data_IF_681445477053
#
_entry.id   IF_681445477053
#
_cell.length_a   1.000
_cell.length_b   1.000
_cell.length_c   1.000
_cell.angle_alpha   90.00
_cell.angle_beta   90.00
_cell.angle_gamma   90.00
#
_symmetry.space_group_name_H-M   'P 1'
#
loop_
_entity.id
_entity.type
_entity.pdbx_description
1 polymer ?
#
# COMPACT_ATOMS: atom_id res chain seq x y z
N UNK A 1 24.02 22.88 0.59
CA UNK A 1 24.32 21.89 1.12
C UNK A 1 22.97 21.18 1.81
N UNK A 2 22.73 21.99 2.58
CA UNK A 2 21.48 21.57 3.53
C UNK A 2 20.00 20.98 2.71
N UNK A 3 20.11 22.63 1.90
CA UNK A 3 18.51 22.34 0.76
C UNK A 3 18.76 21.02 0.19
N UNK A 4 19.98 20.57 -0.48
CA UNK A 4 19.90 19.54 -1.44
C UNK A 4 19.47 18.22 -0.80
N UNK A 5 20.18 18.22 0.66
CA UNK A 5 19.77 17.04 1.34
C UNK A 5 18.65 16.82 1.57
N UNK A 6 17.84 17.61 1.61
CA UNK A 6 16.87 17.50 2.51
C UNK A 6 15.34 18.07 1.56
N UNK A 7 16.21 17.92 0.34
CA UNK A 7 14.91 18.30 -1.26
C UNK A 7 14.60 17.02 -1.17
N UNK A 8 15.27 15.50 -0.71
CA UNK A 8 14.38 14.50 -0.66
C UNK A 8 13.30 14.47 -0.07
N UNK A 9 13.01 15.10 1.42
CA UNK A 9 11.77 14.90 2.06
C UNK A 9 10.56 15.60 1.47
N UNK A 10 11.04 16.99 -0.28
CA UNK A 10 10.18 17.43 -0.30
C UNK A 10 9.06 16.80 -1.32
N UNK A 11 9.90 16.00 -2.27
CA UNK A 11 9.66 14.76 -3.05
C UNK A 11 8.74 13.51 -2.68
N UNK A 12 7.41 13.83 -3.51
CA UNK A 12 6.06 12.85 -3.59
C UNK A 12 6.26 11.80 -4.74
N UNK A 13 6.75 12.05 -5.97
CA UNK A 13 7.62 11.22 -7.09
C UNK A 13 7.85 9.86 -6.54
N UNK A 14 8.02 9.25 -6.67
CA UNK A 14 8.78 7.97 -6.92
C UNK A 14 10.13 7.94 -7.59
N UNK A 15 9.49 8.61 -9.18
CA UNK A 15 10.23 7.93 -10.05
C UNK A 15 11.55 9.10 -9.57
N UNK A 16 11.11 10.66 -9.70
CA UNK A 16 11.98 11.71 -9.30
C UNK A 16 12.77 11.62 -8.48
N UNK A 17 12.09 10.58 -7.55
CA UNK A 17 12.79 10.64 -5.98
C UNK A 17 14.52 9.85 -6.37
N UNK A 18 14.15 8.66 -6.82
CA UNK A 18 15.56 7.71 -7.85
C UNK A 18 16.51 9.38 -8.46
N UNK A 19 15.91 10.20 -9.29
CA UNK A 19 17.17 11.02 -9.74
C UNK A 19 17.50 11.89 -8.54
N UNK A 20 16.81 12.46 -8.05
CA UNK A 20 17.28 13.12 -6.32
C UNK A 20 18.57 12.36 -5.61
N UNK A 21 17.70 11.07 -5.36
CA UNK A 21 18.53 9.89 -4.92
C UNK A 21 20.32 9.85 -5.26
N UNK A 22 20.45 9.37 -6.62
CA UNK A 22 21.65 9.85 -7.55
C UNK A 22 22.00 11.18 -7.28
N UNK A 23 21.35 12.38 -7.52
CA UNK A 23 22.59 13.56 -7.63
C UNK A 23 22.74 13.89 -6.17
N UNK A 24 22.14 13.62 -5.08
CA UNK A 24 22.70 13.50 -3.94
C UNK A 24 23.91 12.70 -3.50
N UNK A 25 24.05 11.39 -3.66
CA UNK A 25 25.12 10.65 -3.76
C UNK A 25 26.11 11.02 -4.35
N UNK A 26 25.88 11.31 -5.93
CA UNK A 26 27.29 12.51 -6.14
C UNK A 26 27.68 13.68 -5.56
N UNK A 27 26.54 14.38 -5.07
CA UNK A 27 27.08 15.22 -4.04
C UNK A 27 27.74 14.94 -2.75
N UNK A 28 27.28 13.83 -2.17
CA UNK A 28 27.84 13.27 -0.85
C UNK A 28 29.35 12.47 -1.15
N UNK A 29 29.47 12.29 -2.14
CA UNK A 29 31.08 11.87 -2.30
C UNK A 29 31.71 13.18 -2.91
N UNK A 30 31.50 14.26 -3.59
CA UNK A 30 32.24 15.39 -3.46
C UNK A 30 32.64 15.76 -2.13
N UNK A 31 31.72 15.88 -1.15
CA UNK A 31 31.69 15.76 0.23
C UNK A 31 33.06 15.30 0.87
N UNK A 32 32.90 13.83 0.61
CA UNK A 32 34.04 12.87 1.24
C UNK A 32 35.46 13.32 0.35
N UNK A 33 35.18 13.70 -0.62
CA UNK A 33 36.71 14.04 -1.79
C UNK A 33 37.29 15.26 -1.20
N UNK A 34 36.58 16.41 -0.58
CA UNK A 34 36.55 18.01 -0.43
C UNK A 34 36.41 17.90 0.75
N UNK A 35 36.58 16.67 1.68
CA UNK A 35 37.16 16.66 3.23
C UNK A 35 36.39 17.30 4.24
N UNK A 36 34.50 17.11 4.04
CA UNK A 36 33.58 17.99 4.84
C UNK A 36 32.47 16.89 5.51
N UNK A 37 32.38 15.25 4.67
CA UNK A 37 31.25 14.54 5.31
C UNK A 37 30.31 14.66 6.57
N UNK A 38 30.81 15.04 7.44
CA UNK A 38 30.51 15.02 8.63
C UNK A 38 28.88 15.27 8.67
N UNK A 39 28.17 16.21 7.98
CA UNK A 39 26.99 17.37 8.02
C UNK A 39 26.18 16.08 7.24
N UNK A 40 26.80 15.85 5.91
CA UNK A 40 25.93 15.02 5.11
C UNK A 40 25.65 13.17 5.67
N UNK A 41 26.58 12.71 6.27
CA UNK A 41 26.94 11.35 7.00
C UNK A 41 25.38 11.89 7.99
N UNK A 42 25.89 12.71 8.71
CA UNK A 42 24.77 12.73 10.33
C UNK A 42 23.36 13.37 10.18
N UNK A 43 23.07 13.97 8.78
CA UNK A 43 21.87 13.55 8.67
C UNK A 43 21.31 12.47 7.67
N UNK A 44 21.79 11.80 6.83
CA UNK A 44 21.74 10.71 6.25
C UNK A 44 21.52 9.41 7.68
N UNK A 45 22.33 9.77 8.25
CA UNK A 45 21.93 8.60 9.67
C UNK A 45 20.63 8.69 10.54
N UNK A 46 20.47 10.31 10.80
CA UNK A 46 18.89 10.84 11.20
C UNK A 46 18.17 10.01 10.44
N UNK A 47 18.06 10.00 9.10
CA UNK A 47 16.89 9.48 8.14
C UNK A 47 17.30 7.79 8.54
N UNK A 48 18.21 7.25 8.57
CA UNK A 48 18.24 5.94 8.81
C UNK A 48 17.33 5.22 9.59
N UNK A 49 17.62 6.24 11.28
CA UNK A 49 17.22 5.99 12.14
C UNK A 49 15.19 6.13 12.36
N UNK A 50 15.18 7.23 11.47
CA UNK A 50 13.54 7.84 12.20
C UNK A 50 12.41 6.71 11.24
N UNK A 51 12.07 5.65 11.64
CA UNK A 51 11.20 4.52 11.32
C UNK A 51 9.99 5.27 10.84
N UNK A 52 9.35 6.82 12.07
CA UNK A 52 7.81 7.33 11.73
C UNK A 52 7.79 7.53 9.80
N UNK A 53 8.76 7.51 8.94
CA UNK A 53 8.98 7.79 7.68
C UNK A 53 9.69 6.88 6.76
N UNK A 54 9.13 5.32 6.60
CA UNK A 54 9.90 4.54 6.13
C UNK A 54 10.41 4.75 4.89
N UNK A 55 9.65 6.09 3.97
CA UNK A 55 10.65 5.85 2.22
C UNK A 55 11.44 6.69 2.87
N UNK A 56 12.11 7.36 3.48
CA UNK A 56 13.26 8.19 3.82
C UNK A 56 14.48 6.97 4.45
N UNK A 57 14.16 6.50 5.21
CA UNK A 57 15.19 5.06 5.57
C UNK A 57 15.61 4.32 4.10
N UNK A 58 14.21 4.41 3.59
CA UNK A 58 14.81 3.33 2.30
C UNK A 58 15.50 4.47 1.27
N UNK A 59 15.54 5.81 1.05
CA UNK A 59 16.21 6.55 0.26
C UNK A 59 17.44 6.60 0.89
N UNK A 60 17.41 6.91 2.53
CA UNK A 60 19.60 7.26 3.02
C UNK A 60 19.81 5.79 2.76
N UNK A 61 19.34 4.67 2.77
CA UNK A 61 19.91 3.48 2.54
C UNK A 61 20.38 2.99 1.25
N UNK A 62 19.68 3.35 0.02
CA UNK A 62 20.26 3.88 -0.93
C UNK A 62 21.08 4.56 -1.40
N UNK A 63 21.22 5.89 -0.90
CA UNK A 63 21.89 6.73 -0.66
C UNK A 63 23.63 6.61 -0.33
N UNK A 64 23.83 6.18 0.85
CA UNK A 64 24.76 5.49 1.72
C UNK A 64 25.10 4.16 1.06
N UNK A 65 24.66 2.97 0.11
CA UNK A 65 25.15 2.37 -0.86
C UNK A 65 25.80 2.49 -1.90
N UNK A 66 25.42 3.63 -2.74
CA UNK A 66 25.72 4.48 -4.11
C UNK A 66 26.97 4.65 -3.46
N UNK A 67 27.12 5.45 -2.21
CA UNK A 67 28.23 6.85 -1.97
C UNK A 67 29.65 5.93 -1.44
N UNK A 68 29.05 4.49 -0.69
CA UNK A 68 30.07 3.44 -0.66
C UNK A 68 30.98 2.59 -1.81
N UNK A 69 29.62 2.58 -2.66
CA UNK A 69 30.23 2.04 -4.55
C UNK A 69 31.26 2.84 -5.03
N UNK A 70 30.98 4.35 -4.75
CA UNK A 70 31.76 4.57 -5.29
C UNK A 70 33.47 4.93 -4.80
N UNK A 71 33.03 4.99 -3.56
CA UNK A 71 34.16 5.50 -2.82
C UNK A 71 35.16 4.11 -2.06
N UNK A 72 34.94 2.72 -2.74
CA UNK A 72 35.33 1.77 -2.36
C UNK A 72 36.60 2.18 -3.48
N UNK A 73 36.61 2.60 -4.49
CA UNK A 73 37.63 2.44 -5.72
C UNK A 73 38.60 3.15 -5.09
N UNK A 74 38.80 4.36 -3.64
CA UNK A 74 39.45 5.12 -3.21
C UNK A 74 39.58 5.03 -1.52
N UNK A 75 39.37 3.12 -1.25
CA UNK A 75 39.30 2.72 0.03
C UNK A 75 40.09 3.40 0.82
N UNK A 76 41.09 3.85 0.69
CA UNK A 76 42.20 4.30 1.30
C UNK A 76 42.08 5.76 1.82
N UNK A 77 41.42 6.54 1.15
CA UNK A 77 41.55 7.99 1.24
C UNK A 77 40.21 8.13 1.15
N UNK A 78 39.36 9.13 2.05
CA UNK A 78 38.11 9.49 2.32
C UNK A 78 37.18 9.25 3.60
N UNK A 79 37.82 7.78 4.31
CA UNK A 79 36.84 7.23 5.32
C UNK A 79 35.83 6.43 5.26
N UNK A 80 36.16 5.76 4.20
CA UNK A 80 35.67 4.64 3.74
C UNK A 80 34.76 3.44 4.50
N UNK A 81 36.06 2.80 5.31
CA UNK A 81 35.85 1.86 6.35
C UNK A 81 34.90 2.50 7.14
N UNK A 82 35.10 3.59 7.88
CA UNK A 82 33.88 4.45 9.12
C UNK A 82 32.79 4.34 9.03
N UNK A 83 32.56 5.05 7.19
CA UNK A 83 31.10 4.54 6.84
C UNK A 83 30.33 3.04 6.82
N UNK A 84 31.38 2.47 6.03
CA UNK A 84 30.75 0.79 6.02
C UNK A 84 30.54 0.41 7.16
N UNK A 85 31.32 0.32 8.29
CA UNK A 85 30.85 0.08 9.71
C UNK A 85 29.74 1.06 10.36
N UNK A 86 29.47 2.16 9.91
CA UNK A 86 28.23 2.74 10.53
C UNK A 86 27.30 2.26 9.75
N UNK A 87 27.36 2.21 8.34
CA UNK A 87 26.24 2.03 7.55
C UNK A 87 25.86 0.20 7.66
N UNK A 88 26.96 -0.53 8.05
CA UNK A 88 25.98 -1.88 8.18
C UNK A 88 26.03 -2.04 9.94
N UNK A 89 26.26 -1.04 10.73
CA UNK A 89 25.49 -1.75 12.28
C UNK A 89 23.85 -0.59 12.13
N UNK A 90 23.22 0.27 10.51
CA UNK A 90 22.17 0.35 10.95
C UNK A 90 21.57 -0.36 10.00
N UNK A 91 22.01 -0.97 8.74
CA UNK A 91 21.31 -1.57 8.05
C UNK A 91 21.16 -3.03 8.72
N UNK A 92 21.75 -3.70 8.99
CA UNK A 92 21.34 -5.04 9.78
C UNK A 92 20.35 -5.00 10.41
N UNK A 93 19.79 -4.62 12.08
CA UNK A 93 19.29 -4.05 12.32
C UNK A 93 17.79 -3.23 11.49
N UNK A 94 17.87 -2.78 10.89
CA UNK A 94 17.08 -2.78 9.72
C UNK A 94 16.24 -3.81 8.98
N UNK A 95 17.20 -4.63 8.77
CA UNK A 95 16.18 -5.95 7.82
C UNK A 95 16.04 -6.69 8.89
N UNK A 96 15.50 -5.82 10.21
CA UNK A 96 14.74 -6.84 10.94
C UNK A 96 13.62 -5.97 11.69
N UNK A 97 13.34 -4.92 11.19
CA UNK A 97 12.67 -3.19 11.47
C UNK A 97 11.06 -3.98 11.20
N UNK A 98 10.31 -3.59 12.40
CA UNK A 98 8.94 -3.24 12.34
C UNK A 98 7.75 -3.18 11.11
N UNK A 99 8.43 -2.15 10.45
CA UNK A 99 8.09 -1.77 9.13
C UNK A 99 8.26 -2.41 7.75
N UNK A 100 7.48 -3.12 7.12
CA UNK A 100 7.49 -3.39 5.98
C UNK A 100 8.16 -3.33 5.46
N UNK A 101 7.96 -1.81 4.72
CA UNK A 101 9.05 -1.43 3.39
C UNK A 101 10.38 -1.36 3.83
N UNK A 102 10.83 -1.20 5.05
CA UNK A 102 12.12 -0.79 5.77
C UNK A 102 12.44 -2.40 5.89
N UNK A 103 11.86 -2.89 6.14
CA UNK A 103 12.50 -4.77 6.50
C UNK A 103 12.87 -5.05 5.01
N UNK A 104 11.92 -5.36 4.36
CA UNK A 104 11.93 -5.77 2.94
C UNK A 104 12.86 -5.18 2.16
N UNK A 105 13.34 -3.98 2.19
CA UNK A 105 14.24 -3.56 1.50
C UNK A 105 15.69 -3.51 1.96
N UNK A 106 16.20 -3.00 3.19
CA UNK A 106 17.20 -3.54 3.71
C UNK A 106 17.50 -5.24 3.48
N UNK A 107 16.79 -6.10 3.56
CA UNK A 107 16.84 -7.25 3.17
C UNK A 107 17.24 -7.83 1.72
N UNK A 108 16.59 -7.11 0.74
CA UNK A 108 16.97 -7.15 -0.50
C UNK A 108 18.42 -6.30 -1.12
N UNK A 109 18.84 -5.17 0.02
CA UNK A 109 19.69 -4.68 -0.25
C UNK A 109 20.84 -5.76 0.04
N UNK A 110 20.58 -6.41 1.35
CA UNK A 110 21.94 -7.44 1.68
C UNK A 110 22.70 -8.64 0.32
N UNK A 111 21.51 -8.36 -0.53
CA UNK A 111 21.85 -9.27 -1.96
C UNK A 111 23.00 -8.61 -2.54
N UNK A 112 22.87 -7.00 -2.51
CA UNK A 112 23.86 -6.25 -3.16
C UNK A 112 24.87 -5.63 -2.32
N UNK A 113 24.55 -6.14 -0.97
CA UNK A 113 25.72 -5.75 -0.05
C UNK A 113 26.86 -6.71 0.00
N UNK A 114 26.70 -7.83 0.15
CA UNK A 114 27.49 -8.79 0.09
C UNK A 114 28.13 -8.95 -0.52
N UNK A 115 27.73 -9.46 -1.67
CA UNK A 115 29.28 -9.51 -2.75
C UNK A 115 30.07 -8.77 -3.10
N UNK A 116 29.65 -7.42 -2.99
CA UNK A 116 30.39 -5.75 -3.34
C UNK A 116 31.53 -5.45 -2.01
N UNK A 117 30.94 -5.91 -0.82
CA UNK A 117 31.48 -5.54 0.35
C UNK A 117 32.26 -6.89 1.27
N UNK A 118 31.97 -7.76 1.21
CA UNK A 118 32.36 -8.71 1.51
C UNK A 118 34.10 -8.88 1.83
N UNK A 119 34.91 -8.16 1.11
CA UNK A 119 36.54 -7.88 1.24
C UNK A 119 37.26 -7.21 2.48
N UNK A 120 36.43 -6.82 2.17
CA UNK A 120 36.41 -5.07 3.41
C UNK A 120 35.53 -5.46 4.71
N UNK A 121 35.21 -6.51 5.26
CA UNK A 121 34.86 -7.39 6.60
C UNK A 121 36.03 -7.66 7.11
N UNK A 122 36.47 -7.33 7.88
CA UNK A 122 37.42 -7.85 8.76
C UNK A 122 36.51 -8.71 9.66
N UNK A 123 35.70 -8.30 10.68
CA UNK A 123 35.19 -9.17 11.24
C UNK A 123 34.74 -10.45 11.35
N UNK A 124 34.89 -11.72 11.92
CA UNK A 124 34.41 -13.14 11.21
C UNK A 124 32.78 -12.80 11.87
N UNK A 125 32.41 -12.64 12.88
CA UNK A 125 31.09 -12.80 13.23
C UNK A 125 30.34 -11.73 12.41
N UNK A 126 30.51 -10.79 12.39
CA UNK A 126 30.12 -9.72 11.22
C UNK A 126 29.46 -10.70 9.89
N UNK A 127 30.48 -10.97 8.83
CA UNK A 127 30.80 -11.66 8.23
C UNK A 127 29.75 -12.49 7.73
N UNK A 128 29.73 -13.51 8.93
CA UNK A 128 28.98 -14.69 9.29
C UNK A 128 27.51 -14.29 9.23
N UNK A 129 27.05 -13.54 9.71
CA UNK A 129 25.70 -12.41 10.00
C UNK A 129 25.70 -11.80 8.42
N UNK A 130 26.25 -11.38 8.07
CA UNK A 130 25.69 -11.04 6.42
C UNK A 130 25.85 -11.89 5.26
N UNK A 131 26.73 -12.60 5.89
CA UNK A 131 26.40 -13.93 4.49
C UNK A 131 25.30 -15.12 4.97
N UNK A 132 24.78 -14.82 6.00
CA UNK A 132 23.85 -15.96 6.61
C UNK A 132 22.31 -14.80 6.10
N UNK A 133 21.84 -13.59 6.73
CA UNK A 133 20.91 -12.84 5.41
C UNK A 133 21.57 -13.05 4.12
N UNK A 134 22.58 -12.63 3.81
CA UNK A 134 22.36 -13.00 2.20
C UNK A 134 21.42 -14.24 1.68
N UNK A 135 22.07 -15.21 2.16
CA UNK A 135 21.63 -16.82 1.98
C UNK A 135 19.99 -16.89 2.50
N UNK A 136 19.66 -16.63 3.12
CA UNK A 136 18.09 -16.18 3.13
C UNK A 136 17.56 -15.51 2.37
N UNK A 137 17.95 -14.42 1.94
CA UNK A 137 17.24 -13.30 0.84
C UNK A 137 17.53 -14.14 0.13
N UNK A 138 18.04 -14.91 -0.86
CA UNK A 138 18.47 -15.46 -1.91
C UNK A 138 17.64 -16.47 -1.91
N UNK A 139 17.47 -17.51 -0.92
CA UNK A 139 16.54 -18.45 -0.85
C UNK A 139 15.28 -17.97 -1.14
N UNK A 140 14.97 -17.26 -0.52
CA UNK A 140 13.41 -16.42 -0.56
C UNK A 140 12.92 -15.87 -1.75
N UNK A 141 14.05 -15.77 -2.52
CA UNK A 141 13.93 -14.97 -3.88
C UNK A 141 12.89 -15.97 -5.00
N UNK A 142 12.14 -15.61 -5.21
CA UNK A 142 11.22 -15.93 -6.58
C UNK A 142 11.81 -15.71 -7.66
N UNK A 143 11.94 -16.62 -8.22
CA UNK A 143 12.19 -16.81 -9.70
C UNK A 143 10.86 -16.30 -10.86
N UNK A 144 11.46 -15.04 -11.34
CA UNK A 144 10.75 -14.23 -12.23
C UNK A 144 9.48 -13.30 -11.44
N UNK A 145 10.23 -13.05 -10.33
CA UNK A 145 9.64 -11.64 -9.71
C UNK A 145 10.35 -11.10 -9.10
N UNK A 146 10.41 -9.36 -9.83
CA UNK A 146 10.91 -8.73 -9.48
C UNK A 146 11.42 -7.77 -8.15
N UNK A 147 12.08 -7.84 -7.05
CA UNK A 147 11.90 -7.03 -5.91
C UNK A 147 12.86 -5.27 -6.30
N UNK A 148 12.63 -4.58 -5.18
CA UNK A 148 13.03 -3.38 -5.54
C UNK A 148 14.33 -3.11 -4.81
N UNK A 149 15.36 -4.33 -4.63
CA UNK A 149 16.66 -4.06 -4.72
C UNK A 149 17.36 -5.16 -5.15
N UNK A 150 16.35 -6.03 -6.42
CA UNK A 150 17.10 -7.30 -6.93
C UNK A 150 17.75 -6.43 -8.20
N UNK A 151 17.04 -5.14 -9.05
CA UNK A 151 18.15 -4.95 -10.00
C UNK A 151 19.16 -3.52 -10.08
N UNK A 152 20.09 -4.01 -8.88
CA UNK A 152 21.19 -3.61 -8.89
C UNK A 152 21.35 -1.81 -8.90
N UNK A 153 21.44 -0.91 -7.90
CA UNK A 153 21.48 0.26 -7.61
C UNK A 153 22.41 0.65 -8.67
N UNK A 154 21.90 1.79 -9.01
CA UNK A 154 22.55 2.52 -10.33
C UNK A 154 23.79 2.87 -9.68
N UNK A 155 24.73 2.90 -10.81
CA UNK A 155 25.97 3.36 -10.38
C UNK A 155 26.53 4.72 -10.89
N UNK A 156 26.97 5.39 -10.14
CA UNK A 156 27.50 6.52 -10.02
C UNK A 156 28.36 7.22 -11.13
N UNK A 157 28.90 6.70 -11.76
CA UNK A 157 29.77 6.74 -12.89
C UNK A 157 29.38 6.37 -14.13
N UNK A 158 28.98 4.91 -14.27
CA UNK A 158 28.71 3.79 -15.45
C UNK A 158 27.34 4.33 -16.00
N UNK A 159 26.39 4.87 -15.43
CA UNK A 159 25.18 5.62 -15.57
C UNK A 159 25.01 6.72 -15.93
N UNK A 160 26.43 7.91 -15.85
CA UNK A 160 26.39 8.92 -16.61
C UNK A 160 26.26 8.75 -18.15
N UNK A 161 25.43 8.80 -18.55
CA UNK A 161 25.26 8.44 -19.86
C UNK A 161 23.66 8.89 -20.38
N UNK A 162 23.59 9.51 -21.62
CA UNK A 162 22.45 10.15 -21.62
C UNK A 162 21.18 9.17 -21.75
N UNK A 163 21.45 8.07 -22.65
CA UNK A 163 20.34 6.98 -22.40
C UNK A 163 19.87 6.70 -20.47
N UNK A 164 20.42 6.64 -19.96
CA UNK A 164 20.67 6.09 -18.72
C UNK A 164 19.91 7.44 -18.20
N UNK A 165 20.40 8.57 -17.71
CA UNK A 165 19.75 9.69 -17.47
C UNK A 165 18.08 9.77 -18.17
N UNK A 166 18.05 9.42 -19.14
CA UNK A 166 16.41 9.78 -19.65
C UNK A 166 15.31 8.21 -19.79
N UNK A 167 15.31 8.02 -18.67
CA UNK A 167 14.98 7.20 -19.06
C UNK A 167 15.57 5.61 -18.40
N UNK A 168 16.62 5.85 -18.92
CA UNK A 168 17.48 3.97 -18.64
C UNK A 168 17.25 3.56 -17.42
N UNK A 169 17.56 4.23 -16.43
CA UNK A 169 17.54 3.78 -14.82
C UNK A 169 16.58 3.53 -14.49
N UNK A 170 15.59 4.49 -15.04
CA UNK A 170 14.26 4.21 -14.90
C UNK A 170 13.43 2.99 -15.02
N UNK A 171 13.82 2.30 -16.07
CA UNK A 171 13.78 1.09 -16.92
C UNK A 171 14.56 -0.17 -16.01
N UNK A 172 15.31 0.33 -15.26
CA UNK A 172 16.14 -0.74 -14.55
C UNK A 172 15.59 -0.72 -13.49
N UNK A 173 14.64 0.35 -12.72
CA UNK A 173 14.48 -0.33 -11.34
C UNK A 173 13.12 0.21 -11.00
N UNK A 174 12.62 0.37 -12.20
CA UNK A 174 10.69 0.29 -12.23
C UNK A 174 10.12 -0.65 -13.42
N UNK A 175 9.55 -1.67 -13.04
CA UNK A 175 8.67 -2.62 -14.28
C UNK A 175 7.48 -1.38 -14.57
N UNK A 176 7.08 0.13 -14.23
CA UNK A 176 6.14 0.76 -15.03
C UNK A 176 7.28 1.25 -16.53
N UNK A 177 6.23 1.24 -17.00
CA UNK A 177 6.41 2.14 -18.39
C UNK A 177 6.38 3.60 -18.01
N UNK A 178 8.10 4.18 -18.04
CA UNK A 178 8.68 5.33 -18.13
C UNK A 178 9.17 5.76 -19.46
N UNK A 179 8.86 6.90 -19.27
CA UNK A 179 9.49 7.57 -20.96
C UNK A 179 10.93 7.40 -21.10
N UNK A 180 11.23 6.92 -21.59
CA UNK A 180 12.77 6.34 -22.73
C UNK A 180 12.87 7.06 -23.85
N UNK A 181 14.44 7.79 -23.69
CA UNK A 181 14.89 7.85 -24.80
C UNK A 181 15.76 7.10 -25.81
N UNK A 182 15.72 6.55 -26.31
CA UNK A 182 16.71 4.94 -27.29
C UNK A 182 18.08 5.73 -27.61
N UNK A 183 18.83 5.08 -27.62
CA UNK A 183 20.46 5.55 -28.22
C UNK A 183 20.06 5.96 -29.75
N UNK A 184 19.47 5.47 -30.61
CA UNK A 184 19.31 5.71 -31.97
C UNK A 184 18.35 7.02 -32.10
N UNK A 185 17.77 7.81 -30.75
CA UNK A 185 17.13 8.65 -30.42
C UNK A 185 18.04 10.20 -30.90
N UNK A 186 18.84 9.24 -29.78
CA UNK A 186 20.10 11.24 -29.23
C UNK A 186 20.87 10.54 -30.46
N UNK A 187 21.33 9.61 -31.67
CA UNK A 187 21.94 10.06 -32.16
C UNK A 187 21.38 10.56 -33.16
N UNK A 188 20.36 10.19 -33.65
CA UNK A 188 19.48 11.06 -34.41
C UNK A 188 19.21 12.53 -34.30
N UNK A 189 18.73 13.17 -33.18
CA UNK A 189 18.91 14.74 -32.69
C UNK A 189 19.73 15.66 -32.14
N UNK A 190 20.92 14.53 -31.54
CA UNK A 190 21.71 15.10 -30.90
C UNK A 190 23.28 15.72 -31.63
N UNK A 191 22.84 16.97 -31.22
CA UNK A 191 23.73 17.75 -32.45
C UNK A 191 25.22 17.62 -32.00
N UNK A 192 25.24 18.27 -30.35
CA UNK A 192 25.94 18.42 -29.86
C UNK A 192 26.93 17.45 -28.91
N UNK A 193 27.98 16.15 -28.91
CA UNK A 193 28.45 15.09 -28.50
C UNK A 193 29.00 15.49 -27.40
N UNK A 194 29.87 16.34 -26.73
CA UNK A 194 31.13 16.41 -26.33
C UNK A 194 30.88 16.40 -24.80
N UNK A 195 29.63 16.44 -23.77
CA UNK A 195 29.42 16.91 -22.20
C UNK A 195 29.06 15.61 -21.81
N UNK A 196 28.10 14.45 -22.45
CA UNK A 196 27.57 13.24 -21.99
C UNK A 196 27.68 12.50 -22.89
N UNK A 197 28.24 11.00 -22.38
CA UNK A 197 28.16 10.46 -23.64
C UNK A 197 27.03 9.59 -24.01
N UNK A 198 26.56 9.34 -24.89
CA UNK A 198 24.88 8.77 -25.76
C UNK A 198 24.48 7.34 -24.48
N UNK A 199 25.48 6.34 -25.10
CA UNK A 199 25.50 5.19 -23.93
C UNK A 199 24.27 3.90 -24.92
N UNK A 200 24.39 3.28 -24.60
CA UNK A 200 23.89 1.88 -25.29
C UNK A 200 22.20 1.74 -24.35
N UNK A 201 21.35 1.48 -25.25
CA UNK A 201 19.78 0.39 -24.39
C UNK A 201 20.27 -1.04 -23.88
N UNK A 202 20.28 -0.57 -22.72
CA UNK A 202 20.85 -1.93 -21.50
C UNK A 202 19.35 -2.16 -21.76
N UNK A 203 18.52 -2.97 -22.40
CA UNK A 203 17.42 -3.85 -22.50
C UNK A 203 17.70 -5.21 -21.76
N UNK A 204 18.85 -5.79 -21.52
CA UNK A 204 18.54 -6.89 -20.82
C UNK A 204 18.92 -6.49 -19.55
N UNK A 205 19.23 -5.52 -18.87
CA UNK A 205 19.06 -4.64 -17.71
C UNK A 205 17.84 -4.33 -16.68
N UNK A 206 16.91 -4.06 -18.08
CA UNK A 206 15.57 -3.57 -17.84
C UNK A 206 14.96 -4.70 -17.16
N UNK A 207 13.61 -4.06 -16.68
CA UNK A 207 12.44 -4.79 -15.95
C UNK A 207 11.48 -5.16 -17.27
N UNK A 208 11.05 -6.44 -17.46
CA UNK A 208 10.50 -6.72 -18.02
C UNK A 208 8.67 -6.41 -17.33
N UNK A 209 7.89 -5.64 -18.14
CA UNK A 209 6.64 -5.21 -17.75
C UNK A 209 6.18 -6.75 -17.46
N UNK A 210 5.46 -7.06 -16.51
CA UNK A 210 4.79 -8.69 -15.75
C UNK A 210 3.70 -8.66 -16.79
N UNK A 211 3.46 -9.72 -17.51
CA UNK A 211 2.75 -10.28 -18.57
C UNK A 211 1.23 -10.79 -17.98
N UNK A 212 0.63 -9.96 -18.01
CA UNK A 212 -0.65 -10.38 -17.61
C UNK A 212 -1.36 -10.70 -18.81
N UNK A 213 -0.95 -11.78 -19.28
CA UNK A 213 -1.32 -12.19 -20.53
C UNK A 213 -2.48 -13.64 -19.68
N UNK A 214 -3.81 -12.65 -20.16
CA UNK A 214 -4.97 -13.59 -20.42
C UNK A 214 -4.88 -14.24 -21.25
N UNK A 215 -4.08 -14.94 -22.11
CA UNK A 215 -4.13 -15.61 -23.51
C UNK A 215 -4.62 -17.05 -23.36
N UNK A 216 -5.64 -17.18 -23.62
CA UNK A 216 -6.29 -18.72 -24.42
C UNK A 216 -5.41 -19.69 -24.72
N UNK A 217 -4.60 -20.79 -23.49
CA UNK A 217 -3.66 -21.68 -23.89
C UNK A 217 -4.43 -22.51 -24.02
N UNK A 218 -4.67 -23.03 -25.09
CA UNK A 218 -5.37 -25.00 -25.40
C UNK A 218 -4.57 -25.93 -24.70
N UNK A 219 -5.61 -26.68 -23.92
CA UNK A 219 -5.47 -27.48 -23.32
C UNK A 219 -4.09 -28.55 -23.64
N UNK A 220 -3.26 -28.57 -22.80
CA UNK A 220 -2.42 -29.87 -22.68
C UNK A 220 -1.97 -29.88 -21.14
N UNK A 221 -2.60 -30.51 -20.46
CA UNK A 221 -2.83 -30.90 -18.81
C UNK A 221 -1.23 -30.63 -18.29
N UNK A 222 -1.37 -29.73 -17.28
CA UNK A 222 -0.76 -29.17 -16.31
C UNK A 222 -1.34 -29.04 -15.07
N UNK A 223 -1.74 -29.55 -14.56
CA UNK A 223 -2.53 -29.66 -12.76
C UNK A 223 -1.81 -28.61 -12.01
N UNK A 224 -1.39 -27.38 -12.23
CA UNK A 224 -0.82 -26.73 -11.08
C UNK A 224 -2.18 -25.80 -10.76
N UNK A 225 -1.63 -26.57 -9.05
CA UNK A 225 -2.97 -25.53 -7.81
C UNK A 225 -2.43 -24.14 -8.35
N UNK A 226 -2.66 -23.01 -8.68
CA UNK A 226 -3.04 -22.08 -8.54
C UNK A 226 -3.22 -21.59 -7.03
N UNK A 227 -1.81 -21.32 -6.64
CA UNK A 227 -1.83 -20.29 -5.76
C UNK A 227 -3.30 -19.46 -5.65
N UNK A 228 -3.73 -18.70 -4.25
CA UNK A 228 -4.80 -18.00 -5.37
C UNK A 228 -3.87 -16.33 -4.88
N UNK A 229 -4.33 -15.60 -5.90
CA UNK A 229 -3.45 -14.27 -6.05
C UNK A 229 -4.16 -13.25 -5.30
N UNK A 230 -3.50 -12.60 -4.11
CA UNK A 230 -3.55 -11.40 -3.72
C UNK A 230 -4.19 -9.88 -4.51
N UNK A 231 -5.59 -10.18 -4.56
CA UNK A 231 -5.87 -8.56 -5.72
C UNK A 231 -6.11 -7.70 -4.65
N UNK A 232 -6.27 -7.76 -3.45
CA UNK A 232 -5.78 -6.36 -2.83
C UNK A 232 -4.96 -5.80 -2.38
N UNK A 233 -3.79 -6.00 -2.83
CA UNK A 233 -2.18 -5.21 -2.61
C UNK A 233 -2.24 -4.37 -3.54
N UNK A 234 -1.49 -2.94 -3.04
CA UNK A 234 -1.88 -1.90 -3.70
C UNK A 234 -0.82 -1.58 -5.25
N UNK A 235 -0.05 -3.05 -5.09
CA UNK A 235 0.00 -3.04 -6.63
C UNK A 235 -0.69 -3.13 -7.78
N UNK A 236 -2.24 -3.60 -7.45
CA UNK A 236 -3.34 -3.69 -8.06
C UNK A 236 -3.39 -2.56 -8.44
N UNK A 237 -3.55 -1.16 -7.90
CA UNK A 237 -4.16 -0.44 -8.26
C UNK A 237 -3.49 0.59 -9.07
N UNK A 238 -1.97 0.42 -8.61
CA UNK A 238 -0.93 0.70 -9.91
C UNK A 238 -1.23 -0.05 -11.28
N UNK A 239 -1.81 -0.75 -11.11
CA UNK A 239 -1.76 -1.87 -12.54
C UNK A 239 -3.22 -1.07 -13.17
N UNK A 240 -4.31 -0.97 -12.42
CA UNK A 240 -5.51 -0.60 -13.22
C UNK A 240 -5.19 0.79 -13.38
N UNK A 241 -4.80 1.34 -13.18
CA UNK A 241 -4.91 2.94 -13.17
C UNK A 241 -4.05 2.94 -14.61
N UNK A 242 -3.96 2.32 -15.17
CA UNK A 242 -2.77 2.72 -16.49
C UNK A 242 -3.73 1.99 -17.46
N UNK A 243 -4.92 1.52 -17.37
CA UNK A 243 -5.79 1.16 -18.81
C UNK A 243 -6.90 1.66 -19.17
N UNK A 244 -7.29 2.57 -17.83
CA UNK A 244 -8.85 3.02 -17.37
C UNK A 244 -8.83 4.23 -17.45
N UNK A 245 -8.94 5.07 -18.88
CA UNK A 245 -9.48 5.91 -19.50
C UNK A 245 -11.22 5.56 -18.70
N UNK A 246 -11.63 4.75 -18.02
CA UNK A 246 -13.25 4.05 -17.50
C UNK A 246 -13.32 5.28 -16.41
N UNK A 247 -13.90 6.63 -16.51
CA UNK A 247 -15.58 6.73 -16.49
C UNK A 247 -15.27 6.54 -15.34
N UNK A 248 -16.25 7.16 -14.55
CA UNK A 248 -17.07 7.27 -13.13
C UNK A 248 -18.19 5.89 -13.56
N UNK A 249 -17.06 4.93 -12.84
CA UNK A 249 -18.04 3.20 -13.37
C UNK A 249 -19.27 3.04 -12.07
N UNK A 250 -20.09 3.43 -12.88
CA UNK A 250 -21.71 3.19 -12.61
C UNK A 250 -21.53 2.04 -11.18
N UNK A 251 -21.34 2.75 -10.00
CA UNK A 251 -21.25 1.63 -8.65
C UNK A 251 -22.70 1.15 -8.74
N UNK A 252 -23.13 -0.06 -8.81
CA UNK A 252 -23.78 -0.48 -9.22
C UNK A 252 -24.06 -0.80 -7.68
N UNK A 253 -25.74 -0.31 -7.21
CA UNK A 253 -25.84 0.15 -5.87
C UNK A 253 -27.04 -0.82 -5.83
N UNK A 254 -27.42 -1.47 -4.96
CA UNK A 254 -28.41 -2.30 -4.49
C UNK A 254 -29.24 -1.41 -3.61
N UNK A 255 -31.11 -2.10 -3.11
CA UNK A 255 -32.29 -1.36 -2.54
C UNK A 255 -31.78 -1.96 -1.19
N UNK A 256 -30.72 -1.72 -0.50
CA UNK A 256 -30.44 -1.89 0.67
C UNK A 256 -30.09 -0.31 1.19
N UNK A 257 -31.47 -0.43 2.49
CA UNK A 257 -31.05 0.47 3.25
C UNK A 257 -30.48 0.46 4.37
N UNK A 258 -29.15 0.92 5.28
CA UNK A 258 -28.79 0.60 6.24
C UNK A 258 -29.01 1.88 7.60
N UNK A 259 -29.54 1.08 8.16
CA UNK A 259 -29.88 2.59 9.43
C UNK A 259 -28.95 2.24 10.54
N UNK A 260 -28.16 3.14 10.20
CA UNK A 260 -26.87 3.11 11.31
C UNK A 260 -26.83 4.37 12.72
N UNK A 261 -28.42 4.99 12.30
CA UNK A 261 -28.25 6.75 12.96
C UNK A 261 -28.19 6.31 15.04
N UNK A 262 -28.79 4.93 15.18
CA UNK A 262 -28.18 4.26 16.69
C UNK A 262 -27.06 4.50 16.97
N UNK A 263 -25.79 4.15 16.42
CA UNK A 263 -24.73 3.90 16.41
C UNK A 263 -23.59 4.89 16.70
N UNK A 264 -23.28 4.84 18.23
CA UNK A 264 -22.60 5.96 18.91
C UNK A 264 -20.81 6.34 18.82
N UNK A 265 -20.38 5.19 17.96
CA UNK A 265 -18.91 5.21 17.97
C UNK A 265 -18.41 5.25 16.88
N UNK A 266 -17.64 6.62 16.94
CA UNK A 266 -16.98 6.96 15.66
C UNK A 266 -16.33 6.20 14.69
N UNK A 267 -15.28 5.39 15.47
CA UNK A 267 -14.83 4.01 14.27
C UNK A 267 -15.66 3.02 13.89
N UNK A 268 -16.84 3.05 14.32
CA UNK A 268 -17.93 1.59 14.25
C UNK A 268 -18.51 2.11 12.83
N UNK A 269 -19.03 3.69 12.76
CA UNK A 269 -19.51 4.10 12.28
C UNK A 269 -18.76 4.34 10.34
N UNK A 270 -17.10 4.40 10.75
CA UNK A 270 -16.29 4.69 9.80
C UNK A 270 -16.13 3.48 9.20
N UNK A 271 -15.88 2.03 10.04
CA UNK A 271 -15.69 0.71 9.24
C UNK A 271 -16.88 0.24 8.59
N UNK A 272 -18.47 0.50 9.37
CA UNK A 272 -19.88 0.70 8.77
C UNK A 272 -20.31 0.89 7.29
N UNK A 273 -19.57 2.63 6.94
CA UNK A 273 -19.37 3.34 6.04
C UNK A 273 -18.42 2.63 4.92
N UNK A 274 -17.43 2.24 5.04
CA UNK A 274 -16.41 1.28 4.36
C UNK A 274 -17.12 0.43 3.72
N UNK A 275 -17.68 -0.98 4.94
CA UNK A 275 -18.41 -1.71 4.41
C UNK A 275 -19.43 -1.23 3.44
N UNK A 276 -20.17 -0.35 3.69
CA UNK A 276 -21.51 -0.22 2.65
C UNK A 276 -21.29 0.49 1.37
N UNK A 277 -19.88 0.66 1.20
CA UNK A 277 -19.29 1.14 0.12
C UNK A 277 -19.07 0.42 -0.54
N UNK A 278 -17.95 -1.00 -0.49
CA UNK A 278 -17.21 -2.10 -0.53
C UNK A 278 -18.77 -2.63 -1.16
N UNK A 279 -19.47 -3.11 -0.59
CA UNK A 279 -20.67 -3.97 -0.86
C UNK A 279 -22.02 -3.73 -1.28
N UNK A 280 -21.64 -2.18 -2.06
CA UNK A 280 -22.76 -1.75 -2.66
C UNK A 280 -24.37 -1.01 -2.22
N UNK A 281 -24.24 -1.18 -1.09
CA UNK A 281 -25.29 -0.27 -0.73
C UNK A 281 -25.86 0.74 -0.91
N UNK A 282 -27.15 0.76 -0.95
CA UNK A 282 -27.86 2.14 -1.61
C UNK A 282 -27.66 3.02 -0.54
N UNK A 283 -28.10 3.03 0.61
CA UNK A 283 -28.23 4.58 1.51
C UNK A 283 -27.52 4.27 3.09
N UNK A 284 -26.76 4.66 3.32
CA UNK A 284 -26.81 4.40 4.88
C UNK A 284 -27.02 6.21 5.47
N UNK A 285 -27.71 5.88 7.19
CA UNK A 285 -28.32 6.69 7.24
C UNK A 285 -27.23 6.84 8.61
N UNK A 286 -26.86 8.18 8.98
CA UNK A 286 -25.93 8.43 10.22
C UNK A 286 -26.98 9.43 11.20
N UNK A 287 -26.43 9.39 12.67
CA UNK A 287 -27.31 10.41 13.44
C UNK A 287 -26.89 12.01 13.11
N UNK A 288 -25.57 12.37 12.52
CA UNK A 288 -24.87 13.59 12.74
C UNK A 288 -24.25 13.40 11.60
N UNK A 289 -24.13 14.36 10.63
CA UNK A 289 -23.19 14.24 8.88
C UNK A 289 -22.26 14.50 9.53
N UNK A 290 -21.84 14.98 10.27
CA UNK A 290 -20.92 15.82 10.46
C UNK A 290 -19.76 15.04 11.43
N UNK A 291 -19.72 13.61 11.47
CA UNK A 291 -19.18 12.50 11.89
C UNK A 291 -18.42 12.20 10.42
N UNK A 292 -18.21 12.12 9.30
CA UNK A 292 -17.56 12.38 8.47
C UNK A 292 -16.46 13.11 9.16
N UNK A 293 -16.09 14.35 9.48
CA UNK A 293 -15.27 15.09 10.08
C UNK A 293 -14.31 14.12 11.28
N UNK A 294 -14.58 13.42 11.58
CA UNK A 294 -14.30 12.82 12.83
C UNK A 294 -12.90 11.88 12.69
N UNK A 295 -12.29 12.65 13.19
CA UNK A 295 -11.03 11.47 12.70
C UNK A 295 -10.66 10.14 12.87
N UNK A 296 -11.36 9.43 14.15
CA UNK A 296 -11.26 8.48 14.41
C UNK A 296 -12.60 7.45 12.92
N UNK A 297 -13.35 8.47 12.50
CA UNK A 297 -14.84 7.88 11.53
C UNK A 297 -13.53 7.58 10.30
N UNK A 298 -12.91 8.99 10.14
CA UNK A 298 -11.46 8.95 8.96
C UNK A 298 -10.57 7.88 8.72
N UNK A 299 -9.98 7.59 9.90
CA UNK A 299 -9.24 6.41 9.82
C UNK A 299 -9.42 4.87 9.46
N UNK A 300 -10.72 4.84 9.56
CA UNK A 300 -11.53 3.94 9.10
C UNK A 300 -12.28 3.51 8.52
N UNK A 301 -12.84 4.72 8.27
CA UNK A 301 -13.38 4.81 6.30
C UNK A 301 -12.86 4.50 5.24
N UNK A 302 -11.60 5.12 5.28
CA UNK A 302 -10.77 5.32 4.03
C UNK A 302 -11.12 6.08 3.49
N UNK A 303 -11.65 7.49 2.92
CA UNK A 303 -12.44 7.87 2.00
C UNK A 303 -13.16 7.11 1.48
N UNK A 304 -14.07 5.98 2.16
CA UNK A 304 -15.30 5.64 1.62
C UNK A 304 -16.71 6.94 1.56
N UNK A 305 -16.36 7.64 2.80
CA UNK A 305 -17.24 8.52 2.82
C UNK A 305 -17.54 9.32 1.58
N UNK A 306 -16.65 9.03 0.82
CA UNK A 306 -16.76 10.45 -0.37
C UNK A 306 -17.51 9.57 -1.43
N UNK A 307 -17.94 8.41 -1.65
CA UNK A 307 -18.41 7.77 -2.34
C UNK A 307 -19.86 6.91 -1.88
N UNK A 308 -20.01 6.49 -0.79
CA UNK A 308 -21.15 6.07 -0.03
C UNK A 308 -22.11 7.54 -0.12
N UNK A 309 -23.50 6.86 -0.57
CA UNK A 309 -24.77 8.01 -0.48
C UNK A 309 -24.60 7.93 0.82
N UNK A 310 -24.83 8.62 1.90
CA UNK A 310 -25.27 9.23 3.46
C UNK A 310 -26.32 9.98 3.25
N UNK A 311 -26.78 10.01 3.93
CA UNK A 311 -28.30 10.93 4.92
C UNK A 311 -28.03 10.86 6.44
N UNK A 312 -28.67 12.23 7.16
CA UNK A 312 -29.05 12.75 8.40
C UNK A 312 -30.05 12.10 8.57
N UNK A 313 -30.33 11.37 9.61
CA UNK A 313 -31.31 10.86 10.47
C UNK A 313 -31.50 10.79 11.91
N UNK A 314 -32.05 12.41 12.21
CA UNK A 314 -31.77 11.93 13.78
C UNK A 314 -32.52 11.06 14.59
N UNK A 315 -32.00 10.95 15.83
CA UNK A 315 -32.68 9.64 16.89
C UNK A 315 -34.38 9.76 16.51
N UNK A 316 -34.94 10.70 17.12
CA UNK A 316 -36.07 11.50 16.85
C UNK A 316 -36.92 11.16 15.57
N UNK A 317 -36.25 10.99 14.57
CA UNK A 317 -37.04 10.83 13.24
C UNK A 317 -36.57 9.64 12.60
N UNK A 318 -36.02 8.51 13.05
CA UNK A 318 -35.92 6.94 13.16
C UNK A 318 -36.76 6.55 12.58
N UNK A 319 -38.00 7.17 13.37
CA UNK A 319 -39.74 6.49 13.24
C UNK A 319 -40.34 6.96 12.43
N UNK A 320 -40.29 8.17 11.80
CA UNK A 320 -40.75 8.56 10.26
C UNK A 320 -39.75 8.04 9.41
N UNK A 321 -38.74 8.37 9.32
CA UNK A 321 -37.89 7.17 8.13
C UNK A 321 -38.63 6.12 7.99
N UNK A 322 -38.25 5.35 8.90
CA UNK A 322 -39.00 4.13 8.42
C UNK A 322 -40.45 3.72 8.25
N UNK A 323 -40.91 4.75 8.56
CA UNK A 323 -42.38 4.60 8.46
C UNK A 323 -42.69 5.22 6.46
N UNK A 324 -42.00 6.10 6.54
CA UNK A 324 -41.69 6.68 5.43
C UNK A 324 -41.17 5.57 3.95
N UNK A 325 -40.12 5.41 4.45
CA UNK A 325 -39.84 3.64 3.23
C UNK A 325 -40.45 2.60 3.53
N UNK A 326 -41.56 1.86 4.61
CA UNK A 326 -42.43 1.46 4.86
C UNK A 326 -43.74 1.57 3.52
N UNK A 327 -43.81 2.77 3.21
CA UNK A 327 -45.02 3.29 2.13
C UNK A 327 -43.82 3.16 0.55
N UNK A 328 -42.87 3.30 0.75
CA UNK A 328 -42.19 3.16 -0.40
C UNK A 328 -41.91 1.85 -0.55
N UNK A 329 -42.23 0.74 0.16
CA UNK A 329 -41.98 -0.72 -0.32
C UNK A 329 -41.05 -1.74 0.16
N UNK A 330 -40.35 -0.61 1.07
CA UNK A 330 -39.32 -1.45 2.16
C UNK A 330 -40.14 -2.36 2.70
N UNK A 331 -39.10 -3.43 3.50
CA UNK A 331 -39.39 -4.23 4.64
C UNK A 331 -38.62 -3.81 5.36
N UNK A 332 -39.39 -3.36 6.62
CA UNK A 332 -38.29 -2.99 7.92
C UNK A 332 -37.34 -4.12 8.57
N UNK A 333 -36.25 -4.36 8.88
CA UNK A 333 -35.88 -5.33 9.51
C UNK A 333 -34.51 -4.94 10.57
N UNK A 334 -35.14 -5.47 12.06
CA UNK A 334 -33.80 -4.77 12.92
C UNK A 334 -33.17 -5.82 12.86
N UNK A 335 -31.88 -5.99 13.01
CA UNK A 335 -30.83 -6.81 13.79
C UNK A 335 -30.79 -6.49 14.84
N UNK A 336 -30.92 -7.54 15.66
CA UNK A 336 -31.50 -7.51 17.10
C UNK A 336 -31.62 -9.18 17.53
N UNK A 337 -30.99 -9.80 18.76
CA UNK A 337 -31.80 -10.49 18.93
C UNK A 337 -32.74 -10.55 20.12
N UNK A 338 -34.36 -10.83 19.60
CA UNK A 338 -35.58 -11.12 20.41
C UNK A 338 -35.89 -12.56 20.67
N UNK A 339 -36.79 -12.63 21.31
CA UNK A 339 -37.23 -14.11 21.58
C UNK A 339 -38.24 -14.44 20.39
N UNK A 340 -38.58 -13.26 19.15
CA UNK A 340 -39.37 -13.73 17.90
C UNK A 340 -38.55 -13.80 16.96
N UNK A 341 -37.34 -13.01 16.73
CA UNK A 341 -36.01 -13.02 16.00
C UNK A 341 -36.19 -14.45 14.97
N UNK A 342 -35.91 -14.04 13.98
CA UNK A 342 -36.01 -15.00 12.98
C UNK A 342 -34.11 -14.97 12.98
N UNK A 343 -33.95 -16.52 12.80
CA UNK A 343 -32.60 -17.18 12.66
C UNK A 343 -31.93 -16.43 10.83
N UNK A 344 -30.75 -15.97 10.59
CA UNK A 344 -30.05 -15.69 9.75
C UNK A 344 -29.12 -16.76 9.54
N UNK A 345 -30.27 -17.60 8.65
CA UNK A 345 -29.54 -19.10 7.85
C UNK A 345 -28.99 -18.53 6.62
N UNK A 346 -29.10 -20.07 5.80
CA UNK A 346 -28.61 -20.35 4.30
C UNK A 346 -30.52 -20.39 3.54
N UNK A 347 -31.53 -20.32 4.25
CA UNK A 347 -32.82 -20.50 3.51
C UNK A 347 -33.99 -19.02 4.02
N UNK A 348 -32.94 -17.93 4.42
CA UNK A 348 -33.69 -16.72 4.93
C UNK A 348 -33.49 -15.80 3.58
N UNK A 349 -34.69 -15.69 2.90
CA UNK A 349 -34.55 -14.21 1.53
C UNK A 349 -34.76 -13.16 2.09
N UNK A 350 -33.96 -12.11 1.56
CA UNK A 350 -33.90 -11.39 1.90
C UNK A 350 -35.01 -10.50 0.61
N UNK A 351 -35.57 -9.80 1.22
CA UNK A 351 -36.67 -8.87 0.39
C UNK A 351 -36.00 -7.97 -0.59
N UNK A 352 -35.59 -7.78 -2.09
CA UNK A 352 -34.97 -6.80 -2.42
C UNK A 352 -34.83 -5.30 -1.98
N UNK A 353 -36.22 -4.70 -1.70
CA UNK A 353 -35.88 -3.88 -0.76
C UNK A 353 -36.24 -3.81 0.54
N UNK A 354 -34.72 -3.75 1.15
CA UNK A 354 -34.35 -4.23 2.74
C UNK A 354 -34.07 -2.91 3.63
N UNK A 355 -34.48 -2.60 4.62
CA UNK A 355 -34.08 -1.56 5.50
C UNK A 355 -33.57 -2.34 7.04
N UNK A 356 -32.33 -2.13 7.39
CA UNK A 356 -32.10 -2.73 8.14
C UNK A 356 -31.37 -2.08 9.20
N UNK A 357 -32.45 -1.61 10.66
CA UNK A 357 -31.89 -0.98 11.48
C UNK A 357 -30.83 -1.72 12.69
N UNK A 358 -30.33 -0.73 12.79
CA UNK A 358 -28.90 -1.45 13.67
C UNK A 358 -29.14 -0.74 15.10
N UNK A 359 -28.82 -1.81 16.20
CA UNK A 359 -28.70 -1.58 17.94
C UNK A 359 -27.93 -0.45 17.86
N UNK A 360 -27.66 0.44 19.25
CA UNK A 360 -26.75 0.92 20.05
C UNK A 360 -25.96 -0.37 20.15
N UNK A 361 -24.69 -0.03 21.20
CA UNK A 361 -23.60 -1.10 21.48
C UNK A 361 -24.31 -1.92 22.52
N UNK A 362 -24.44 -1.28 23.63
CA UNK A 362 -24.88 -1.08 25.17
C UNK A 362 -26.60 -1.70 25.17
N UNK A 363 -27.60 -1.25 24.53
CA UNK A 363 -28.94 -1.11 25.30
C UNK A 363 -29.38 -2.13 23.73
N UNK A 364 -28.56 -1.99 22.74
CA UNK A 364 -29.62 -2.84 21.32
C UNK A 364 -30.96 -1.95 20.61
N UNK A 365 -31.89 -2.07 20.26
CA UNK A 365 -32.71 -1.05 19.37
C UNK A 365 -33.85 -1.26 20.18
N UNK A 366 -34.35 -0.08 20.81
CA UNK A 366 -35.47 0.86 21.09
C UNK A 366 -36.70 0.49 20.93
N UNK A 367 -37.69 -0.09 22.08
CA UNK A 367 -38.47 -1.15 22.20
C UNK A 367 -39.93 -0.51 21.28
N UNK A 368 -39.65 1.21 21.12
CA UNK A 368 -40.55 2.14 20.31
C UNK A 368 -39.96 1.72 19.17
N UNK A 369 -38.77 1.59 18.22
CA UNK A 369 -38.42 1.60 17.42
C UNK A 369 -38.65 -0.32 16.61
N UNK A 370 -38.67 -1.26 17.58
CA UNK A 370 -38.98 -2.68 17.82
C UNK A 370 -40.18 -2.81 16.60
N UNK A 371 -41.57 -2.40 17.37
CA UNK A 371 -42.75 -2.46 17.35
C UNK A 371 -42.93 -1.82 15.93
N UNK A 372 -42.18 -1.41 14.91
CA UNK A 372 -42.46 -0.68 13.78
C UNK A 372 -41.53 -1.50 12.89
N UNK A 373 -41.20 -2.79 12.81
CA UNK A 373 -40.21 -3.76 12.33
C UNK A 373 -41.48 -4.59 11.74
N UNK A 374 -40.93 -5.10 10.49
CA UNK A 374 -41.60 -6.26 10.27
C UNK A 374 -41.18 -7.67 10.82
N UNK A 375 -39.83 -7.86 11.00
CA UNK A 375 -39.15 -8.73 11.91
C UNK A 375 -37.82 -8.37 12.35
N UNK A 376 -37.19 -9.07 13.22
CA UNK A 376 -35.94 -8.76 13.55
C UNK A 376 -35.34 -9.56 13.25
N UNK A 377 -34.15 -10.09 12.59
CA UNK A 377 -32.85 -11.28 12.22
C UNK A 377 -31.86 -11.16 13.21
N UNK A 378 -32.05 -12.40 14.13
CA UNK A 378 -30.71 -12.78 15.09
C UNK A 378 -29.42 -13.60 13.69
N UNK A 379 -28.38 -13.18 14.33
CA UNK A 379 -27.18 -14.36 13.63
C UNK A 379 -27.51 -15.13 15.09
N UNK A 380 -26.85 -16.60 14.42
CA UNK A 380 -26.82 -17.09 15.83
C UNK A 380 -25.38 -17.60 15.58
N UNK A 381 -25.30 -17.58 17.33
CA UNK A 381 -24.31 -17.37 18.00
C UNK A 381 -24.04 -18.85 18.60
N UNK A 382 -22.44 -19.10 18.60
CA UNK A 382 -21.98 -20.52 19.25
C UNK A 382 -21.32 -20.42 20.60
N UNK A 383 -20.69 -19.01 20.84
CA UNK A 383 -20.03 -18.69 21.90
C UNK A 383 -20.41 -17.87 23.45
N UNK A 384 -20.02 -17.97 24.45
CA UNK A 384 -19.92 -17.16 25.58
C UNK A 384 -19.86 -15.79 25.49
N UNK A 385 -19.58 -15.52 24.52
CA UNK A 385 -20.02 -13.83 24.94
C UNK A 385 -21.17 -13.57 24.20
N UNK A 386 -21.85 -12.30 24.83
CA UNK A 386 -23.05 -12.43 24.90
C UNK A 386 -23.49 -11.50 23.28
N UNK A 387 -22.82 -10.88 22.97
CA UNK A 387 -23.37 -10.29 21.53
C UNK A 387 -22.20 -10.30 20.36
N UNK A 388 -22.31 -10.09 19.58
CA UNK A 388 -21.41 -9.33 18.60
C UNK A 388 -21.37 -7.72 18.32
N UNK A 389 -19.73 -7.30 17.99
CA UNK A 389 -19.52 -6.16 17.46
C UNK A 389 -20.23 -5.86 16.45
N UNK A 390 -20.95 -4.58 16.75
CA UNK A 390 -21.96 -3.90 15.91
C UNK A 390 -21.68 -4.09 14.08
N UNK A 391 -20.09 -3.56 13.86
CA UNK A 391 -19.76 -3.54 12.84
C UNK A 391 -19.48 -4.77 12.30
N UNK A 392 -19.39 -5.95 13.13
CA UNK A 392 -19.14 -7.29 12.41
C UNK A 392 -20.57 -7.77 11.84
N UNK A 393 -21.63 -7.96 13.09
CA UNK A 393 -22.69 -7.99 12.80
C UNK A 393 -23.55 -7.23 11.37
N UNK A 394 -23.36 -6.08 11.24
CA UNK A 394 -23.65 -5.97 10.09
C UNK A 394 -22.92 -6.01 8.79
N UNK A 395 -21.64 -6.04 8.85
CA UNK A 395 -20.91 -7.05 7.95
C UNK A 395 -21.68 -8.58 7.43
N UNK A 396 -22.15 -8.82 8.60
CA UNK A 396 -22.59 -10.41 8.15
C UNK A 396 -23.54 -10.36 7.52
N UNK A 397 -24.76 -9.81 8.04
CA UNK A 397 -26.21 -9.25 7.45
C UNK A 397 -25.72 -8.54 5.90
N UNK A 398 -25.20 -7.42 5.74
CA UNK A 398 -24.82 -7.07 4.67
C UNK A 398 -24.46 -7.64 3.07
N UNK A 399 -23.62 -8.79 3.61
CA UNK A 399 -22.79 -9.69 2.85
C UNK A 399 -23.78 -10.78 2.68
N UNK A 400 -24.59 -11.08 3.49
CA UNK A 400 -25.49 -12.34 2.97
C UNK A 400 -26.92 -11.50 2.10
N UNK A 401 -27.21 -10.46 2.46
CA UNK A 401 -27.95 -10.00 1.60
C UNK A 401 -27.54 -8.98 0.41
N UNK A 402 -26.05 -8.85 0.16
CA UNK A 402 -25.39 -8.88 -1.36
C UNK A 402 -25.33 -10.31 -1.98
N UNK A 403 -24.90 -11.20 -1.58
CA UNK A 403 -25.12 -12.95 -2.17
C UNK A 403 -26.59 -13.04 -2.61
N UNK A 404 -27.39 -12.63 -2.56
CA UNK A 404 -28.84 -12.57 -3.34
C UNK A 404 -29.30 -11.96 -3.84
N UNK A 405 -28.27 -10.52 -4.49
CA UNK A 405 -29.30 -9.52 -4.84
C UNK A 405 -28.37 -8.96 -6.12
N UNK A 406 -26.86 -9.37 -5.48
CA UNK A 406 -25.43 -8.51 -6.34
C UNK A 406 -24.65 -9.42 -6.96
#
# INVERSE_FOLDING_TARGET
>A
MIRILKSIEDESSPLVRVYKEWFISSKVVDYYKTGNPKFAEDYLFSLLEDHSKPVFVVSAEKICFMVLKDLRNDEKKYGFTQLLDRFICTLVPNAASNKPLVRHFSNSLIISLWPTFKAYLSDHTLRNIIENLYSNAKKTQIFGQYRAGDANIWDLKGDWKLTNMFGGVLKKVTDHDCPYISESVFEKYLQEKDIVPIGTDERSLWLDKRDTNTESVNSANISCDTSPLQTKSGAWETVLDLDNKKSNDVVTRSELIVVSSLVDKPPNLGGICRLCDVLGVGLLTVQDIKVKNHPQFKNVAVTADRWMPMEEVALDEIASFMKGKKKEGYTLIGLEQTDKSVKLDNNFQFPKKSLILLGTEAFGIPGTLLSELDLCLEIQQFGVIRSMNIQTATAVIVHSYTVQHM
#
